data_IF_110614545040
#
_entry.id   IF_110614545040
#
_cell.length_a   1.000
_cell.length_b   1.000
_cell.length_c   1.000
_cell.angle_alpha   90.00
_cell.angle_beta   90.00
_cell.angle_gamma   90.00
#
_symmetry.space_group_name_H-M   'P 1'
#
loop_
_entity.id
_entity.type
_entity.pdbx_description
1 polymer ?
#
# COMPACT_ATOMS: atom_id res chain seq x y z
N UNK A 1 21.28 -17.14 20.92
CA UNK A 1 20.76 -16.09 20.40
C UNK A 1 21.79 -15.90 19.12
N UNK A 2 21.61 -15.99 17.95
CA UNK A 2 22.59 -15.92 16.60
C UNK A 2 23.06 -14.20 16.90
N UNK A 3 24.74 -13.63 16.28
CA UNK A 3 24.54 -12.18 16.44
C UNK A 3 23.58 -11.76 15.23
N UNK A 4 23.16 -12.47 14.18
CA UNK A 4 22.14 -11.67 13.49
C UNK A 4 20.70 -11.41 13.80
N UNK A 5 20.34 -12.57 15.01
CA UNK A 5 18.63 -12.50 15.57
C UNK A 5 19.08 -11.41 16.83
N UNK A 6 20.38 -10.63 17.29
CA UNK A 6 20.60 -9.98 18.02
C UNK A 6 20.47 -8.47 17.48
N UNK A 7 21.33 -8.45 16.10
CA UNK A 7 21.54 -6.75 15.27
C UNK A 7 19.74 -6.84 14.71
N UNK A 8 19.21 -7.64 14.27
CA UNK A 8 17.41 -7.48 13.09
C UNK A 8 16.90 -7.20 15.39
N UNK A 9 17.05 -7.47 16.08
CA UNK A 9 16.12 -7.06 16.99
C UNK A 9 16.62 -5.96 17.92
N UNK A 10 17.36 -5.16 17.63
CA UNK A 10 17.99 -3.65 18.38
C UNK A 10 17.02 -3.18 17.75
N UNK A 11 17.30 -1.82 18.40
CA UNK A 11 16.63 -0.32 17.88
C UNK A 11 16.66 0.02 16.35
N UNK A 12 18.32 -0.41 16.11
CA UNK A 12 19.13 -0.03 14.44
C UNK A 12 18.28 -0.95 13.86
N UNK A 13 18.40 -2.33 14.25
CA UNK A 13 17.87 -3.28 13.06
C UNK A 13 16.29 -3.10 12.82
N UNK A 14 15.48 -2.43 13.48
CA UNK A 14 14.52 -2.44 13.52
C UNK A 14 14.05 -0.69 12.50
N UNK A 15 14.86 -0.19 12.77
CA UNK A 15 14.81 0.82 12.14
C UNK A 15 14.99 1.07 10.54
N UNK A 16 16.50 0.32 10.61
CA UNK A 16 16.37 -0.57 9.13
C UNK A 16 15.85 -1.35 8.28
N UNK A 17 14.81 -2.22 9.36
CA UNK A 17 13.51 -3.00 8.58
C UNK A 17 12.69 -2.06 8.25
N UNK A 18 12.13 -1.30 9.32
CA UNK A 18 11.01 -0.27 8.81
C UNK A 18 11.29 0.83 7.62
N UNK A 19 12.64 1.58 7.71
CA UNK A 19 13.37 2.23 6.17
C UNK A 19 12.98 1.31 5.20
N UNK A 20 13.56 0.12 4.95
CA UNK A 20 13.75 -0.92 3.79
C UNK A 20 12.02 -1.02 3.40
N UNK A 21 11.67 -1.69 4.05
CA UNK A 21 10.08 -2.22 3.77
C UNK A 21 9.16 -0.60 3.27
N UNK A 22 9.52 0.05 4.22
CA UNK A 22 9.13 1.96 3.54
C UNK A 22 9.32 2.43 2.12
N UNK A 23 10.74 2.43 1.88
CA UNK A 23 11.32 2.44 0.95
C UNK A 23 10.27 1.41 -0.62
N UNK A 24 10.73 0.32 -0.25
CA UNK A 24 9.89 -0.88 -1.67
C UNK A 24 8.38 -0.04 -1.41
N UNK A 25 8.11 -0.03 -0.29
CA UNK A 25 6.17 0.16 -0.86
C UNK A 25 6.28 1.77 -1.88
N UNK A 26 7.05 2.45 -1.17
CA UNK A 26 6.81 3.49 -2.75
C UNK A 26 7.21 3.28 -3.65
N UNK A 27 8.27 2.52 -3.92
CA UNK A 27 8.42 1.69 -5.46
C UNK A 27 7.66 0.92 -5.63
N UNK A 28 7.11 0.42 -5.04
CA UNK A 28 5.89 -0.44 -5.24
C UNK A 28 4.94 0.47 -5.74
N UNK A 29 4.23 1.44 -5.29
CA UNK A 29 3.18 1.92 -5.44
C UNK A 29 3.29 3.26 -6.73
N UNK A 30 4.59 3.43 -7.34
CA UNK A 30 4.91 3.84 -8.40
C UNK A 30 4.65 3.14 -9.04
N UNK A 31 4.96 1.56 -9.48
CA UNK A 31 4.68 0.69 -10.53
C UNK A 31 3.21 0.71 -10.79
N UNK A 32 2.92 0.20 -9.38
CA UNK A 32 1.20 0.45 -9.56
C UNK A 32 0.31 1.60 -10.33
N UNK A 33 0.90 2.71 -9.43
CA UNK A 33 0.14 3.32 -10.39
C UNK A 33 0.26 4.00 -11.63
N UNK A 34 1.12 3.76 -11.95
CA UNK A 34 1.99 3.44 -13.48
C UNK A 34 1.36 2.44 -14.63
N UNK A 35 0.73 1.21 -13.81
CA UNK A 35 0.09 -0.11 -14.38
C UNK A 35 -1.73 0.80 -14.51
N UNK A 36 -1.78 1.61 -13.41
CA UNK A 36 -3.23 2.13 -13.33
C UNK A 36 -3.69 2.91 -14.35
N UNK A 37 -2.63 3.73 -14.98
CA UNK A 37 -2.66 4.57 -15.82
C UNK A 37 -2.84 4.01 -16.93
N UNK A 38 -2.78 2.62 -17.35
CA UNK A 38 -3.80 1.72 -18.36
C UNK A 38 -5.14 2.12 -18.39
N UNK A 39 -6.07 2.38 -17.38
CA UNK A 39 -7.16 2.51 -17.22
C UNK A 39 -7.35 3.65 -18.05
N UNK A 40 -6.90 4.61 -18.10
CA UNK A 40 -7.14 6.20 -19.00
C UNK A 40 -7.17 5.89 -20.33
N UNK A 41 -6.12 5.01 -20.93
CA UNK A 41 -5.68 4.70 -22.58
C UNK A 41 -7.23 5.08 -23.38
N UNK A 42 -8.46 4.33 -22.62
CA UNK A 42 -9.77 4.58 -23.83
C UNK A 42 -9.57 3.93 -25.08
N UNK A 43 -9.45 2.22 -24.48
CA UNK A 43 -9.42 1.53 -25.42
C UNK A 43 -10.16 0.12 -24.91
N UNK A 44 -11.31 0.41 -23.90
CA UNK A 44 -12.05 -0.48 -23.22
C UNK A 44 -11.55 -1.17 -22.73
N UNK A 45 -10.41 -1.05 -22.17
CA UNK A 45 -9.92 -2.23 -20.85
C UNK A 45 -8.89 -3.04 -21.38
N UNK A 46 -8.45 -3.23 -22.46
CA UNK A 46 -8.01 -3.96 -23.25
C UNK A 46 -6.64 -4.04 -22.73
N UNK A 47 -5.46 -2.70 -22.80
CA UNK A 47 -4.20 -2.80 -22.44
C UNK A 47 -4.31 -2.67 -20.62
N UNK A 48 -4.97 -2.77 -20.00
CA UNK A 48 -5.36 -2.78 -18.50
C UNK A 48 -5.60 -4.62 -18.33
N UNK A 49 -6.03 -4.98 -18.91
CA UNK A 49 -7.05 -6.57 -19.08
C UNK A 49 -5.23 -7.05 -19.10
N UNK A 50 -4.66 -6.75 -20.02
CA UNK A 50 -3.78 -7.40 -20.39
C UNK A 50 -2.19 -7.45 -19.68
N UNK A 51 -2.20 -6.10 -19.57
CA UNK A 51 -1.53 -5.66 -18.07
C UNK A 51 -1.62 -6.43 -16.50
N UNK A 52 -2.94 -6.86 -16.34
CA UNK A 52 -3.25 -7.44 -14.90
C UNK A 52 -2.97 -9.11 -15.42
N UNK A 53 -3.30 -9.65 -16.90
CA UNK A 53 -2.64 -11.29 -16.88
C UNK A 53 -1.34 -10.88 -16.54
N UNK A 54 -0.52 -10.06 -17.23
CA UNK A 54 0.89 -10.43 -16.86
C UNK A 54 1.33 -10.06 -15.81
N UNK A 55 0.42 -9.47 -14.77
CA UNK A 55 1.09 -9.43 -13.25
C UNK A 55 0.70 -10.67 -12.72
N UNK A 56 -0.43 -11.38 -13.33
CA UNK A 56 -0.74 -12.34 -12.40
C UNK A 56 -0.24 -13.64 -13.13
N UNK A 57 0.14 -13.34 -14.11
CA UNK A 57 1.04 -14.95 -14.95
C UNK A 57 2.65 -14.91 -14.71
N UNK A 58 3.13 -13.91 -14.74
CA UNK A 58 4.58 -13.80 -14.78
C UNK A 58 5.16 -13.89 -13.41
N UNK A 59 6.39 -15.08 -13.04
CA UNK A 59 6.83 -16.04 -11.75
C UNK A 59 7.27 -14.86 -11.19
N UNK A 60 8.20 -13.87 -11.91
CA UNK A 60 9.01 -12.85 -11.28
C UNK A 60 7.90 -11.67 -10.59
N UNK A 61 6.91 -11.74 -11.13
CA UNK A 61 5.75 -10.45 -10.50
C UNK A 61 5.13 -11.46 -9.51
N UNK A 62 4.64 -12.50 -9.76
CA UNK A 62 4.42 -13.43 -8.22
C UNK A 62 5.01 -13.15 -7.04
N UNK A 63 6.60 -13.25 -7.53
CA UNK A 63 7.40 -13.38 -6.60
C UNK A 63 7.41 -11.63 -5.48
N UNK A 64 7.51 -10.79 -6.50
CA UNK A 64 7.51 -9.70 -5.73
C UNK A 64 5.87 -8.79 -5.41
N UNK A 65 4.82 -9.76 -5.56
CA UNK A 65 3.48 -9.67 -4.90
C UNK A 65 3.27 -10.18 -3.71
N UNK A 66 3.90 -11.01 -3.86
CA UNK A 66 4.33 -11.93 -2.18
C UNK A 66 5.34 -10.62 -1.29
N UNK A 67 6.61 -10.47 -1.89
CA UNK A 67 7.38 -9.66 -1.35
C UNK A 67 6.10 -8.08 -0.61
N UNK A 68 5.58 -7.96 -1.94
CA UNK A 68 4.64 -6.63 -1.21
C UNK A 68 3.47 -7.12 0.19
N UNK A 69 3.03 -8.07 -0.03
CA UNK A 69 2.51 -8.62 1.49
C UNK A 69 3.22 -8.33 2.42
N UNK A 70 4.06 -9.08 2.59
CA UNK A 70 5.48 -8.90 3.34
C UNK A 70 5.59 -7.98 4.05
N UNK A 71 5.93 -6.96 3.11
CA UNK A 71 6.70 -5.64 2.98
C UNK A 71 5.45 -4.86 4.07
N UNK A 72 4.13 -4.95 3.22
CA UNK A 72 2.91 -3.89 4.04
C UNK A 72 3.20 -4.34 5.33
N UNK A 73 2.74 -6.00 5.91
CA UNK A 73 2.77 -6.44 7.12
C UNK A 73 4.04 -6.12 8.30
N UNK A 74 4.92 -6.48 7.53
CA UNK A 74 6.46 -6.05 8.38
C UNK A 74 6.45 -4.42 8.36
N UNK A 75 6.24 -3.32 7.76
CA UNK A 75 6.01 -2.12 7.98
C UNK A 75 5.05 -1.65 8.94
N UNK A 76 3.89 -2.26 9.39
CA UNK A 76 2.56 -2.06 10.02
C UNK A 76 3.09 -2.55 11.30
N UNK A 77 3.55 -3.73 11.87
CA UNK A 77 4.31 -4.18 12.84
C UNK A 77 5.40 -3.55 13.36
N UNK A 78 6.60 -3.28 12.79
CA UNK A 78 7.75 -2.39 13.31
C UNK A 78 7.40 -1.33 13.31
N UNK A 79 6.41 -0.66 12.39
CA UNK A 79 5.61 1.14 12.93
C UNK A 79 5.01 0.63 14.25
N UNK A 80 4.21 0.22 14.33
CA UNK A 80 3.22 -0.26 16.34
C UNK A 80 4.79 -0.37 17.26
N UNK A 81 5.64 -1.74 16.88
CA UNK A 81 6.76 -1.76 17.82
C UNK A 81 7.52 -0.38 17.82
N UNK A 82 8.13 0.58 17.15
CA UNK A 82 8.45 1.46 17.25
C UNK A 82 7.99 2.62 18.11
N UNK A 83 6.75 2.60 17.66
CA UNK A 83 5.74 3.90 18.04
C UNK A 83 6.00 3.47 19.55
N UNK A 84 5.78 2.41 19.72
CA UNK A 84 4.87 1.83 21.85
C UNK A 84 6.26 2.10 21.99
N UNK A 85 7.24 1.67 21.22
CA UNK A 85 8.86 1.80 22.33
C UNK A 85 9.22 3.50 22.47
N UNK A 86 8.95 4.29 21.51
CA UNK A 86 9.23 5.70 22.15
C UNK A 86 8.58 6.47 22.73
N UNK A 87 6.82 5.87 22.72
CA UNK A 87 6.22 6.15 23.76
C UNK A 87 6.18 5.56 25.59
N UNK A 88 6.78 3.80 25.07
CA UNK A 88 7.23 3.78 26.94
C UNK A 88 8.69 4.52 27.17
N UNK A 89 9.29 4.97 26.19
CA UNK A 89 10.95 5.31 26.28
C UNK A 89 10.37 7.24 27.15
N UNK A 90 9.35 7.52 26.85
CA UNK A 90 9.03 8.90 27.64
C UNK A 90 7.17 9.34 27.90
N UNK A 91 7.69 8.38 29.60
CA UNK A 91 6.64 8.74 30.00
C UNK A 91 5.71 10.29 31.00
N UNK A 92 6.60 11.02 30.48
CA UNK A 92 6.76 12.67 31.02
C UNK A 92 7.12 13.50 29.92
N UNK A 93 5.24 14.02 29.28
CA UNK A 93 5.38 15.08 28.26
C UNK A 93 6.40 15.94 28.58
N UNK A 94 6.92 17.21 27.44
CA UNK A 94 7.84 17.84 27.33
C UNK A 94 6.95 18.87 28.04
N UNK A 95 7.70 19.78 28.83
CA UNK A 95 6.83 21.59 29.50
C UNK A 95 6.47 22.51 28.58
N UNK A 96 7.64 21.94 27.70
CA UNK A 96 7.23 23.27 25.87
C UNK A 96 8.02 22.21 25.26
N UNK A 97 7.04 22.48 23.69
CA UNK A 97 7.17 21.83 22.79
C UNK A 97 7.20 23.15 21.75
N UNK A 98 8.63 22.78 21.25
CA UNK A 98 8.65 23.59 19.92
C UNK A 98 8.95 22.42 18.67
N UNK A 99 7.28 21.63 18.90
CA UNK A 99 7.51 20.73 17.67
C UNK A 99 7.68 21.29 16.05
N UNK A 100 6.94 22.51 16.18
CA UNK A 100 7.11 23.05 14.62
C UNK A 100 8.35 23.35 13.98
N UNK A 101 9.36 23.76 14.84
CA UNK A 101 11.02 23.55 14.37
C UNK A 101 11.51 22.55 13.76
N UNK A 102 11.29 21.60 14.63
CA UNK A 102 12.07 19.73 14.87
C UNK A 102 11.16 19.26 13.87
N UNK A 103 10.31 18.89 13.23
CA UNK A 103 9.40 17.95 12.35
C UNK A 103 8.50 19.01 11.82
N UNK A 104 8.12 17.87 10.37
CA UNK A 104 6.84 18.43 9.88
C UNK A 104 5.75 17.65 10.31
N UNK A 105 4.83 18.30 10.52
CA UNK A 105 3.27 17.71 10.98
C UNK A 105 2.99 16.75 10.33
N UNK A 106 3.13 16.08 9.39
CA UNK A 106 3.15 14.54 8.47
C UNK A 106 3.53 13.55 9.84
N UNK A 107 5.42 14.24 9.62
CA UNK A 107 5.83 13.11 10.60
C UNK A 107 5.62 12.99 12.78
N UNK A 108 4.93 14.00 12.80
CA UNK A 108 4.49 13.75 13.85
C UNK A 108 2.93 13.28 14.16
N UNK A 109 2.08 13.13 12.87
CA UNK A 109 0.77 12.29 12.66
C UNK A 109 1.37 11.08 11.82
N UNK A 110 2.21 10.42 11.94
CA UNK A 110 2.50 9.63 10.73
C UNK A 110 1.53 7.93 11.50
N UNK A 111 1.33 7.75 12.63
CA UNK A 111 0.61 7.06 13.21
C UNK A 111 -0.94 6.68 13.05
N UNK A 112 -1.30 8.23 12.91
CA UNK A 112 -2.64 8.31 12.25
C UNK A 112 -2.71 8.06 11.02
N UNK A 113 -2.07 8.69 10.12
CA UNK A 113 -1.79 8.48 9.13
C UNK A 113 -1.99 7.38 8.17
N UNK A 114 -1.29 6.49 8.69
CA UNK A 114 -0.51 4.90 8.40
C UNK A 114 -1.98 4.06 8.91
N UNK A 115 -3.00 4.40 10.21
CA UNK A 115 -3.47 3.80 10.52
C UNK A 115 -5.34 4.28 9.69
N UNK A 116 -5.09 5.26 9.14
CA UNK A 116 -6.10 6.19 7.90
C UNK A 116 -5.96 4.99 6.68
N UNK A 117 -4.38 4.86 5.90
CA UNK A 117 -4.14 3.76 5.39
C UNK A 117 -4.73 2.26 5.22
N UNK A 118 -4.33 2.28 6.48
CA UNK A 118 -4.26 0.33 6.95
C UNK A 118 -6.04 0.76 6.41
N UNK A 119 -6.94 0.95 7.06
CA UNK A 119 -8.53 1.31 6.55
C UNK A 119 -8.67 1.41 5.11
N UNK A 120 -8.19 2.05 4.76
CA UNK A 120 -8.03 2.31 2.76
C UNK A 120 -7.65 0.73 2.06
N UNK A 121 -6.24 0.45 2.71
CA UNK A 121 -6.32 -0.90 1.92
C UNK A 121 -6.68 -2.07 2.11
N UNK A 122 -7.80 -2.21 3.26
CA UNK A 122 -8.29 -3.00 3.62
C UNK A 122 -9.77 -3.46 2.79
N UNK A 123 -10.13 -1.78 2.71
CA UNK A 123 -11.43 -1.95 1.33
C UNK A 123 -10.50 -1.95 0.02
N UNK A 124 -9.61 -1.82 -0.27
CA UNK A 124 -9.39 -1.62 -1.50
C UNK A 124 -8.53 -3.10 -2.03
N UNK A 125 -7.98 -3.89 -1.17
CA UNK A 125 -7.82 -4.84 -1.21
C UNK A 125 -9.05 -5.96 -1.05
N UNK A 126 -10.38 -5.48 -0.51
CA UNK A 126 -11.57 -6.47 -0.49
C UNK A 126 -12.35 -6.02 -1.92
N UNK A 127 -12.30 -4.80 -2.42
CA UNK A 127 -12.51 -4.41 -3.63
C UNK A 127 -12.09 -5.20 -4.99
N UNK A 128 -11.12 -5.02 -4.73
CA UNK A 128 -9.98 -5.75 -6.30
C UNK A 128 -9.34 -6.94 -5.87
N UNK A 129 -8.63 -7.18 -4.83
CA UNK A 129 -7.44 -8.52 -4.87
C UNK A 129 -8.58 -9.52 -4.51
N UNK A 130 -9.14 -9.33 -3.35
CA UNK A 130 -9.97 -10.73 -3.11
C UNK A 130 -11.12 -11.35 -4.20
N UNK A 131 -12.01 -10.15 -4.98
CA UNK A 131 -12.83 -10.39 -5.89
C UNK A 131 -11.93 -11.04 -6.78
N UNK A 132 -10.61 -10.51 -7.27
CA UNK A 132 -9.68 -10.90 -8.53
C UNK A 132 -9.33 -12.59 -8.33
N UNK A 133 -9.24 -12.81 -6.74
CA UNK A 133 -8.88 -14.28 -6.29
C UNK A 133 -9.96 -15.36 -5.90
N UNK A 134 -11.07 -14.54 -5.26
CA UNK A 134 -11.97 -15.38 -4.77
C UNK A 134 -13.78 -14.98 -5.27
N UNK A 135 -13.73 -13.78 -5.69
CA UNK A 135 -14.65 -13.29 -6.66
C UNK A 135 -15.19 -14.48 -7.91
N UNK A 136 -16.76 -13.95 -8.69
CA UNK A 136 -16.47 -14.58 -10.00
C UNK A 136 -16.26 -13.43 -10.61
N UNK A 137 -15.50 -13.60 -11.84
CA UNK A 137 -14.97 -12.28 -12.23
C UNK A 137 -15.43 -12.53 -13.90
N UNK A 138 -16.05 -11.37 -13.86
CA UNK A 138 -16.40 -11.08 -15.85
C UNK A 138 -15.14 -11.67 -16.89
N UNK A 139 -15.55 -12.08 -17.75
CA UNK A 139 -14.50 -12.32 -18.67
C UNK A 139 -14.72 -11.56 -20.03
N UNK A 140 -13.23 -11.15 -20.73
CA UNK A 140 -13.62 -10.12 -22.24
C UNK A 140 -12.67 -10.98 -23.36
N UNK A 141 -12.88 -11.13 -24.45
CA UNK A 141 -12.22 -11.79 -25.38
C UNK A 141 -11.57 -10.26 -26.37
N UNK A 142 -10.29 -10.38 -26.12
CA UNK A 142 -9.69 -9.36 -27.00
C UNK A 142 -8.49 -9.96 -28.26
N UNK A 143 -8.70 -9.63 -29.45
CA UNK A 143 -8.18 -11.01 -30.60
C UNK A 143 -8.29 -12.06 -30.47
N UNK A 144 -8.91 -12.69 -30.27
CA UNK A 144 -9.57 -13.95 -30.03
C UNK A 144 -8.67 -14.98 -28.96
N UNK A 145 -8.33 -14.29 -27.93
CA UNK A 145 -7.62 -14.52 -26.75
C UNK A 145 -8.38 -13.73 -25.40
N UNK A 146 -8.95 -15.02 -24.30
CA UNK A 146 -9.40 -14.59 -23.57
C UNK A 146 -9.05 -14.20 -22.11
N UNK A 147 -9.56 -12.60 -21.36
CA UNK A 147 -8.65 -12.28 -20.32
C UNK A 147 -10.07 -12.25 -18.85
N UNK A 148 -9.26 -12.10 -18.08
CA UNK A 148 -10.29 -11.76 -16.66
C UNK A 148 -10.56 -10.39 -17.01
N UNK A 149 -11.99 -9.90 -16.85
CA UNK A 149 -12.06 -8.13 -17.28
C UNK A 149 -12.49 -7.24 -15.91
N UNK A 150 -10.82 -7.17 -15.29
CA UNK A 150 -10.76 -6.41 -13.87
C UNK A 150 -10.69 -4.63 -14.58
N UNK A 151 -11.08 -4.61 -15.68
CA UNK A 151 -11.07 -3.34 -16.01
C UNK A 151 -12.76 -2.69 -15.84
N UNK A 152 -13.62 -3.95 -16.21
CA UNK A 152 -14.85 -3.92 -15.68
C UNK A 152 -15.64 -3.56 -14.32
N UNK A 153 -14.55 -4.71 -13.67
CA UNK A 153 -14.70 -3.91 -12.04
C UNK A 153 -14.52 -2.71 -11.09
N UNK A 154 -13.47 -2.16 -12.27
CA UNK A 154 -12.56 -1.22 -11.64
C UNK A 154 -13.65 0.11 -11.66
N UNK A 155 -14.14 -0.39 -12.92
CA UNK A 155 -15.50 0.50 -13.76
C UNK A 155 -16.80 0.89 -13.01
N UNK A 156 -17.41 -0.02 -12.69
CA UNK A 156 -18.34 -0.51 -11.99
C UNK A 156 -18.32 0.05 -10.75
N UNK A 157 -16.67 -0.35 -9.89
CA UNK A 157 -16.79 0.37 -8.69
C UNK A 157 -16.24 1.95 -8.08
N UNK A 158 -16.22 2.28 -9.42
CA UNK A 158 -15.95 3.50 -9.11
C UNK A 158 -17.34 4.85 -9.63
N UNK A 159 -18.48 4.25 -10.16
CA UNK A 159 -19.69 4.92 -10.72
C UNK A 159 -20.35 5.04 -8.83
N UNK A 160 -19.90 4.48 -7.99
CA UNK A 160 -19.92 4.67 -6.33
C UNK A 160 -19.42 6.07 -6.07
N UNK A 161 -20.32 7.45 -6.22
CA UNK A 161 -19.47 8.43 -5.75
C UNK A 161 -19.07 8.59 -4.45
N UNK A 162 -19.63 7.73 -3.63
CA UNK A 162 -18.92 7.85 -1.90
C UNK A 162 -17.66 7.40 -2.36
N UNK A 163 -17.43 5.94 -2.68
CA UNK A 163 -16.80 5.31 -2.78
C UNK A 163 -15.02 6.30 -3.28
N UNK A 164 -15.43 6.89 -4.70
CA UNK A 164 -15.18 7.56 -5.12
C UNK A 164 -13.96 8.67 -4.37
N UNK A 165 -15.02 9.34 -3.36
CA UNK A 165 -14.96 10.59 -2.65
C UNK A 165 -13.81 9.89 -1.38
N UNK A 166 -14.03 8.95 -1.02
CA UNK A 166 -13.01 7.82 -0.03
C UNK A 166 -12.36 7.60 -0.56
N UNK A 167 -11.57 7.52 -1.79
CA UNK A 167 -10.81 7.12 -2.36
C UNK A 167 -9.49 7.98 -2.47
N UNK A 168 -10.09 9.52 -3.29
CA UNK A 168 -9.33 10.74 -3.02
C UNK A 168 -8.99 11.48 -1.79
N UNK A 169 -9.74 11.25 -1.06
CA UNK A 169 -9.42 11.39 0.76
C UNK A 169 -8.16 10.72 1.25
N UNK A 170 -8.39 9.51 0.70
CA UNK A 170 -7.00 8.39 1.32
C UNK A 170 -5.94 8.39 0.32
N UNK A 171 -6.14 9.04 -0.96
CA UNK A 171 -4.81 9.05 -1.87
C UNK A 171 -4.20 11.27 -0.79
N UNK A 172 -4.94 11.65 -0.33
CA UNK A 172 -4.70 12.69 0.14
C UNK A 172 -3.69 12.34 1.66
N UNK A 173 -4.70 11.46 1.97
CA UNK A 173 -3.81 11.34 3.76
C UNK A 173 -2.52 9.96 3.06
N UNK A 174 -2.50 9.33 2.08
CA UNK A 174 -1.42 9.15 1.81
C UNK A 174 -0.21 9.66 1.54
N UNK A 175 -0.47 10.54 0.82
CA UNK A 175 0.61 12.20 0.26
C UNK A 175 0.86 12.34 1.02
N UNK A 176 0.41 13.00 2.69
CA UNK A 176 0.97 12.94 3.93
C UNK A 176 2.31 12.14 4.41
N UNK A 177 1.30 11.01 4.35
CA UNK A 177 2.03 9.55 4.78
C UNK A 177 4.02 9.36 3.99
N UNK A 178 3.59 10.17 3.02
CA UNK A 178 4.42 9.40 2.02
C UNK A 178 5.89 10.98 2.11
N UNK A 179 4.81 12.25 2.92
CA UNK A 179 6.16 13.62 2.84
C UNK A 179 6.96 13.34 4.61
#
# INVERSE_FOLDING_TARGET
MSWVTKTLSSTLGRKLIMALTGLFLILFLTGHVSGNMLLFKGDGGEAFNKYAQFMTTNPAVKVLSYLTYFSVIAHVIYSILLTSKNKTARPVDYAESKAATNSTWSSRNMGVLGTIILIFLVVHMQGFWAKMHWGEMPMVTYEGETYKDLYQIVQFAFQNEILVAGYVIAMGFLSFHLS
#
